data_IF_042748801933
#
_entry.id   IF_042748801933
#
_cell.length_a   1.000
_cell.length_b   1.000
_cell.length_c   1.000
_cell.angle_alpha   90.00
_cell.angle_beta   90.00
_cell.angle_gamma   90.00
#
_symmetry.space_group_name_H-M   'P 1'
#
loop_
_entity.id
_entity.type
_entity.pdbx_description
1 polymer ?
#
# COMPACT_ATOMS: atom_id res chain seq x y z
N UNK A 1 1.71 13.91 13.27
CA UNK A 1 2.09 12.58 14.03
C UNK A 1 2.87 11.63 12.82
N UNK A 2 3.96 11.69 12.82
CA UNK A 2 4.88 10.89 12.21
C UNK A 2 4.68 9.72 11.93
N UNK A 3 4.11 9.54 10.37
CA UNK A 3 3.56 8.25 10.09
C UNK A 3 4.89 7.30 9.86
N UNK A 4 5.61 6.19 10.64
CA UNK A 4 6.89 5.17 10.81
C UNK A 4 5.96 4.39 9.70
N UNK A 5 6.73 3.41 8.53
CA UNK A 5 6.89 2.32 7.97
C UNK A 5 7.32 1.38 8.61
N UNK A 6 6.56 0.19 9.29
CA UNK A 6 7.24 -1.23 9.60
C UNK A 6 8.08 -1.91 8.33
N UNK A 7 8.73 -2.03 9.36
CA UNK A 7 9.81 -3.29 8.25
C UNK A 7 8.97 -4.14 8.15
N UNK A 8 8.79 -5.09 9.46
CA UNK A 8 7.80 -6.32 9.11
C UNK A 8 6.84 -6.30 8.14
N UNK A 9 5.78 -5.66 8.41
CA UNK A 9 5.01 -5.41 7.52
C UNK A 9 4.94 -5.43 6.18
N UNK A 10 6.16 -4.06 5.66
CA UNK A 10 6.43 -3.72 4.16
C UNK A 10 7.62 -5.63 3.81
N UNK A 11 8.29 -5.63 4.63
CA UNK A 11 8.35 -6.87 4.21
C UNK A 11 7.58 -8.32 4.16
N UNK A 12 6.63 -8.05 4.38
CA UNK A 12 5.54 -8.97 4.31
C UNK A 12 4.84 -8.90 3.56
N UNK A 13 4.21 -7.84 2.89
CA UNK A 13 3.88 -7.16 1.97
C UNK A 13 4.36 -7.71 0.50
N UNK A 14 5.52 -7.51 0.68
CA UNK A 14 6.54 -7.54 -0.90
C UNK A 14 6.42 -9.01 -0.89
N UNK A 15 6.68 -10.27 0.29
CA UNK A 15 6.86 -11.81 -0.04
C UNK A 15 5.69 -12.09 -0.64
N UNK A 16 4.46 -11.46 0.00
CA UNK A 16 2.81 -11.91 0.02
C UNK A 16 2.47 -11.14 -1.74
N UNK A 17 3.17 -10.93 -2.04
CA UNK A 17 2.87 -10.02 -3.71
C UNK A 17 4.33 -10.67 -4.72
N UNK A 18 5.17 -11.18 -4.54
CA UNK A 18 6.17 -12.19 -4.82
C UNK A 18 5.44 -13.61 -5.27
N UNK A 19 4.60 -14.14 -3.96
CA UNK A 19 4.09 -15.24 -4.02
C UNK A 19 2.79 -15.27 -4.99
N UNK A 20 1.83 -14.05 -4.57
CA UNK A 20 0.93 -14.18 -5.90
C UNK A 20 1.57 -13.56 -7.30
N UNK A 21 2.36 -13.47 -7.76
CA UNK A 21 2.64 -13.15 -8.88
C UNK A 21 3.53 -14.52 -9.57
N UNK A 22 3.91 -14.89 -8.85
CA UNK A 22 4.84 -16.52 -9.02
C UNK A 22 4.51 -17.36 -7.72
N UNK A 23 3.78 -18.36 -7.56
CA UNK A 23 2.92 -19.08 -6.93
C UNK A 23 4.17 -20.41 -6.53
N UNK A 24 4.81 -20.91 -8.27
CA UNK A 24 5.40 -21.69 -7.77
C UNK A 24 7.72 -21.73 -7.17
N UNK A 25 7.11 -19.92 -6.70
CA UNK A 25 8.39 -19.74 -6.43
C UNK A 25 8.98 -20.41 -5.07
N UNK A 26 10.13 -20.97 -5.03
CA UNK A 26 10.44 -21.56 -3.80
C UNK A 26 11.44 -19.93 -3.42
N UNK A 27 11.44 -20.19 -1.96
CA UNK A 27 11.77 -18.59 -1.20
C UNK A 27 13.26 -18.87 -0.67
N UNK A 28 14.22 -18.96 -1.11
CA UNK A 28 15.57 -18.65 -0.63
C UNK A 28 15.99 -18.02 0.69
N UNK A 29 16.90 -18.17 1.47
CA UNK A 29 16.83 -17.62 2.43
C UNK A 29 18.29 -16.55 2.16
N UNK A 30 18.79 -16.42 1.02
CA UNK A 30 19.52 -15.11 0.37
C UNK A 30 17.97 -14.30 0.05
N UNK A 31 17.16 -14.43 -0.49
CA UNK A 31 16.22 -14.11 -1.09
C UNK A 31 15.36 -13.20 0.16
N UNK A 32 14.98 -14.03 1.10
CA UNK A 32 14.92 -12.98 2.31
C UNK A 32 15.55 -11.96 2.79
N UNK A 33 17.26 -12.16 2.93
CA UNK A 33 17.88 -11.49 3.14
C UNK A 33 18.10 -9.92 2.26
N UNK A 34 18.00 -10.35 1.23
CA UNK A 34 17.91 -9.33 -0.20
C UNK A 34 16.52 -8.12 0.51
N UNK A 35 15.30 -8.99 0.24
CA UNK A 35 14.32 -8.31 0.58
C UNK A 35 14.07 -7.06 1.98
N UNK A 36 14.69 -7.74 3.00
CA UNK A 36 14.98 -6.88 4.48
C UNK A 36 16.13 -5.89 4.31
N UNK A 37 16.95 -6.41 3.34
CA UNK A 37 18.10 -5.30 3.15
C UNK A 37 17.59 -4.25 2.67
N UNK A 38 16.83 -4.40 1.37
CA UNK A 38 16.17 -3.05 0.83
C UNK A 38 14.97 -2.39 1.96
N UNK A 39 14.17 -3.27 2.59
CA UNK A 39 13.40 -2.81 3.17
C UNK A 39 13.66 -1.83 4.07
N UNK A 40 15.20 -1.92 4.61
CA UNK A 40 15.41 -0.79 5.71
C UNK A 40 15.93 0.55 5.20
N UNK A 41 16.14 0.59 3.99
CA UNK A 41 16.23 1.48 2.47
C UNK A 41 14.74 2.34 2.38
N UNK A 42 13.75 1.60 1.99
CA UNK A 42 12.62 2.05 2.13
C UNK A 42 11.54 2.60 3.18
N UNK A 43 12.08 2.15 4.34
CA UNK A 43 11.69 2.23 5.67
C UNK A 43 12.43 3.76 6.43
N UNK A 44 13.77 4.18 5.83
CA UNK A 44 14.24 5.24 6.19
C UNK A 44 13.51 6.19 5.42
N UNK A 45 13.53 6.08 4.03
CA UNK A 45 13.11 6.98 2.96
C UNK A 45 10.97 7.15 3.28
N UNK A 46 10.58 6.49 4.06
CA UNK A 46 9.84 7.00 4.27
C UNK A 46 9.26 7.05 5.50
N UNK A 47 8.67 8.41 6.00
CA UNK A 47 8.56 9.87 5.53
C UNK A 47 9.45 10.56 5.32
N UNK A 48 10.45 11.16 4.99
CA UNK A 48 11.19 12.08 4.41
C UNK A 48 10.12 12.56 3.15
N UNK A 49 9.91 12.09 2.81
CA UNK A 49 8.62 12.90 1.33
C UNK A 49 7.17 12.76 1.55
N UNK A 50 7.07 12.21 2.63
CA UNK A 50 5.20 13.03 2.40
C UNK A 50 4.59 13.73 2.91
N UNK A 51 4.79 14.52 2.40
CA UNK A 51 3.30 15.79 2.44
C UNK A 51 2.18 15.22 2.14
N UNK A 52 1.42 15.91 3.26
CA UNK A 52 0.21 15.01 3.27
C UNK A 52 -1.03 14.71 2.45
N UNK A 53 -1.42 13.53 2.54
CA UNK A 53 -2.24 12.96 1.45
C UNK A 53 -3.30 13.41 1.86
N UNK A 54 -3.60 14.93 1.69
CA UNK A 54 -4.65 15.74 1.82
C UNK A 54 -6.22 14.57 1.48
N UNK A 55 -7.03 14.32 2.17
CA UNK A 55 -8.50 13.47 1.89
C UNK A 55 -8.81 14.79 1.01
N UNK A 56 -8.51 14.65 -0.60
CA UNK A 56 -9.71 14.91 -1.60
C UNK A 56 -11.32 14.42 -0.93
N UNK A 57 -11.95 14.81 0.29
CA UNK A 57 -13.04 14.11 0.23
C UNK A 57 -13.83 13.54 -1.33
N UNK A 58 -14.61 12.58 -1.29
CA UNK A 58 -14.59 11.90 -2.35
C UNK A 58 -16.47 12.90 -2.65
N UNK A 59 -16.13 13.23 -3.61
CA UNK A 59 -17.75 14.02 -4.09
C UNK A 59 -18.01 13.20 -5.25
N UNK A 60 -18.04 12.14 -5.08
CA UNK A 60 -18.89 11.53 -6.08
C UNK A 60 -19.87 10.70 -5.38
N UNK A 61 -21.07 11.25 -4.91
CA UNK A 61 -22.43 10.68 -4.55
C UNK A 61 -23.76 11.69 -4.64
N UNK A 62 -23.47 12.09 -5.91
CA UNK A 62 -24.63 13.07 -6.57
C UNK A 62 -25.70 12.18 -7.25
N UNK A 63 -25.60 10.80 -6.71
CA UNK A 63 -26.63 10.41 -7.65
C UNK A 63 -28.22 10.82 -7.69
N UNK A 64 -28.48 12.09 -8.39
CA UNK A 64 -29.77 13.20 -9.23
C UNK A 64 -30.64 11.50 -9.14
N UNK A 65 -31.68 11.56 -7.85
CA UNK A 65 -32.67 10.38 -8.17
C UNK A 65 -33.85 11.25 -9.03
N UNK A 66 -34.12 10.34 -10.16
CA UNK A 66 -35.24 10.76 -10.84
C UNK A 66 -36.10 10.37 -10.78
N UNK A 67 -36.99 11.44 -9.87
CA UNK A 67 -38.83 11.03 -9.21
C UNK A 67 -39.19 11.83 -9.95
N UNK A 68 -39.46 11.06 -11.01
CA UNK A 68 -41.22 11.76 -11.67
C UNK A 68 -42.19 11.73 -10.39
N UNK A 69 -43.02 12.95 -10.64
CA UNK A 69 -44.16 12.77 -9.73
C UNK A 69 -45.05 13.36 -10.70
N UNK A 70 -46.19 12.78 -11.00
CA UNK A 70 -47.01 12.85 -11.95
C UNK A 70 -48.23 14.28 -10.82
N UNK A 71 -48.66 15.10 -11.37
CA UNK A 71 -50.04 15.50 -11.45
C UNK A 71 -51.11 16.28 -12.50
#
# INVERSE_FOLDING_TARGET
>A
MTLKLDKGLLTGAVFVEILRQHPGLKISSSMVETVLSVADDICEAFPASAEPIEHLPDTSLNHTQHTMYKR
#
